data_IF_929588828102
#
_entry.id   IF_929588828102
#
_cell.length_a   1.000
_cell.length_b   1.000
_cell.length_c   1.000
_cell.angle_alpha   90.00
_cell.angle_beta   90.00
_cell.angle_gamma   90.00
#
_symmetry.space_group_name_H-M   'P 1'
#
loop_
_entity.id
_entity.type
_entity.pdbx_description
1 polymer ?
#
# COMPACT_ATOMS: atom_id res chain seq x y z
N UNK A 1 46.07 -35.28 62.47
CA UNK A 1 46.77 -34.50 61.43
C UNK A 1 45.77 -34.62 60.11
N UNK A 2 45.90 -35.98 59.54
CA UNK A 2 45.58 -36.50 58.21
C UNK A 2 43.98 -35.65 58.22
N UNK A 3 43.45 -35.28 59.35
CA UNK A 3 41.48 -34.80 59.22
C UNK A 3 41.34 -33.42 58.76
N UNK A 4 42.45 -32.85 59.58
CA UNK A 4 42.06 -31.47 59.52
C UNK A 4 42.80 -30.76 57.95
N UNK A 5 44.02 -31.64 57.38
CA UNK A 5 44.05 -31.55 56.07
C UNK A 5 43.42 -31.91 54.84
N UNK A 6 42.80 -32.48 55.33
CA UNK A 6 40.96 -32.99 54.27
C UNK A 6 40.40 -31.88 54.15
N UNK A 7 39.96 -31.47 55.26
CA UNK A 7 39.00 -30.56 55.26
C UNK A 7 39.31 -29.34 54.61
N UNK A 8 40.20 -28.58 54.84
CA UNK A 8 40.74 -27.70 54.66
C UNK A 8 41.04 -27.62 52.79
N UNK A 9 41.12 -28.57 51.94
CA UNK A 9 41.20 -28.64 50.73
C UNK A 9 40.22 -29.15 49.99
N UNK A 10 38.80 -29.66 50.46
CA UNK A 10 37.38 -29.72 50.33
C UNK A 10 37.42 -27.65 50.24
N UNK A 11 37.25 -27.38 51.23
CA UNK A 11 36.93 -26.13 51.69
C UNK A 11 37.61 -24.99 50.63
N UNK A 12 38.98 -25.09 50.30
CA UNK A 12 39.02 -24.03 49.17
C UNK A 12 38.62 -24.63 47.62
N UNK A 13 38.53 -25.77 47.35
CA UNK A 13 37.57 -26.20 46.46
C UNK A 13 36.31 -26.03 46.24
N UNK A 14 35.55 -25.92 47.53
CA UNK A 14 34.73 -25.04 47.13
C UNK A 14 34.29 -23.80 47.46
N UNK A 15 35.44 -22.78 47.52
CA UNK A 15 35.98 -21.68 47.32
C UNK A 15 35.86 -21.17 45.85
N UNK A 16 36.92 -22.24 45.22
CA UNK A 16 37.04 -22.13 43.64
C UNK A 16 35.55 -22.30 42.50
N UNK A 17 34.80 -23.59 43.21
CA UNK A 17 33.06 -23.33 42.72
C UNK A 17 32.33 -22.34 42.30
N UNK A 18 32.41 -21.64 43.83
CA UNK A 18 31.56 -20.83 44.11
C UNK A 18 31.94 -19.29 43.01
N UNK A 19 33.20 -19.23 42.69
CA UNK A 19 33.70 -18.50 42.56
C UNK A 19 33.51 -18.36 40.81
N UNK A 20 33.59 -19.49 40.70
CA UNK A 20 33.49 -20.27 39.15
C UNK A 20 31.88 -19.93 38.88
N UNK A 21 30.97 -20.27 39.61
CA UNK A 21 29.44 -19.90 39.83
C UNK A 21 29.28 -18.64 39.56
N UNK A 22 29.73 -17.58 40.58
CA UNK A 22 29.72 -16.34 40.34
C UNK A 22 30.68 -15.57 39.05
N UNK A 23 30.90 -16.11 38.58
CA UNK A 23 31.96 -15.27 37.09
C UNK A 23 30.39 -15.86 36.07
N UNK A 24 30.65 -17.23 35.88
CA UNK A 24 29.27 -17.63 34.91
C UNK A 24 28.10 -16.61 34.81
N UNK A 25 27.46 -16.36 36.32
CA UNK A 25 26.47 -15.80 36.26
C UNK A 25 26.53 -14.50 36.12
N UNK A 26 27.50 -14.07 36.53
CA UNK A 26 27.89 -12.51 35.89
C UNK A 26 28.03 -12.32 34.07
N UNK A 27 28.08 -13.44 33.75
CA UNK A 27 28.48 -13.56 31.94
C UNK A 27 27.17 -14.33 31.31
N UNK A 28 26.29 -14.45 32.04
CA UNK A 28 25.21 -14.68 31.60
C UNK A 28 23.83 -13.54 31.60
N UNK A 29 24.39 -12.75 32.84
CA UNK A 29 23.58 -11.71 32.65
C UNK A 29 23.84 -10.81 31.96
N UNK A 30 25.36 -10.08 31.48
CA UNK A 30 25.38 -9.10 30.45
C UNK A 30 25.58 -9.73 29.01
N UNK A 31 25.31 -11.08 28.69
CA UNK A 31 24.91 -11.16 27.30
C UNK A 31 23.34 -11.62 27.32
N UNK A 32 22.27 -11.67 29.02
CA UNK A 32 21.09 -11.54 28.36
C UNK A 32 20.65 -9.86 27.87
N UNK A 33 21.39 -8.83 28.67
CA UNK A 33 21.12 -7.58 28.51
C UNK A 33 21.81 -7.20 26.85
N UNK A 34 22.75 -7.93 26.84
CA UNK A 34 23.52 -7.36 25.38
C UNK A 34 22.21 -8.20 24.26
N UNK A 35 21.90 -9.12 24.23
CA UNK A 35 20.59 -9.82 23.42
C UNK A 35 19.43 -8.75 23.28
N UNK A 36 18.82 -8.49 25.09
CA UNK A 36 17.54 -7.21 24.67
C UNK A 36 18.09 -6.14 24.02
N UNK A 37 19.33 -5.73 23.98
CA UNK A 37 19.44 -4.48 23.24
C UNK A 37 19.89 -4.81 21.65
N UNK A 38 20.12 -5.73 21.45
CA UNK A 38 19.97 -6.35 19.89
C UNK A 38 18.80 -6.43 19.41
N UNK A 39 18.03 -7.32 20.24
CA UNK A 39 16.15 -7.07 19.83
C UNK A 39 15.59 -5.90 19.68
N UNK A 40 15.94 -4.89 20.68
CA UNK A 40 15.42 -3.51 20.47
C UNK A 40 16.19 -3.05 19.05
N UNK A 41 17.47 -3.03 18.90
CA UNK A 41 17.62 -2.32 17.41
C UNK A 41 17.09 -2.95 16.51
N UNK A 42 17.17 -4.61 16.08
CA UNK A 42 16.65 -5.05 15.04
C UNK A 42 14.69 -4.48 15.17
N UNK A 43 14.17 -4.44 16.37
CA UNK A 43 12.74 -3.94 15.90
C UNK A 43 12.75 -2.76 15.27
N UNK A 44 13.57 -1.94 16.05
CA UNK A 44 13.77 -0.27 15.03
C UNK A 44 13.54 0.20 13.41
N UNK A 45 14.94 -1.11 13.37
CA UNK A 45 15.35 -0.80 11.93
C UNK A 45 14.12 -1.83 11.20
N UNK A 46 13.53 -2.64 11.75
CA UNK A 46 12.64 -3.53 10.78
C UNK A 46 11.09 -2.13 10.74
N UNK A 47 10.97 -1.48 11.76
CA UNK A 47 9.83 -0.53 11.65
C UNK A 47 10.16 1.01 10.86
N UNK A 48 11.60 1.20 10.98
CA UNK A 48 12.23 2.44 9.75
C UNK A 48 12.36 2.14 8.52
N UNK A 49 12.46 0.52 8.37
CA UNK A 49 12.29 0.05 6.53
C UNK A 49 10.30 0.20 6.00
N UNK A 50 9.62 0.08 7.31
CA UNK A 50 8.60 0.11 6.67
C UNK A 50 7.90 1.62 6.78
N UNK A 51 8.50 2.23 7.67
CA UNK A 51 8.25 3.84 7.30
C UNK A 51 8.62 4.35 6.32
N UNK A 52 9.77 4.07 6.03
CA UNK A 52 10.62 4.60 4.75
C UNK A 52 9.61 3.84 3.30
N UNK A 53 9.36 2.68 3.37
CA UNK A 53 8.18 1.99 2.33
C UNK A 53 6.98 2.72 1.72
N UNK A 54 6.50 3.32 3.16
CA UNK A 54 5.09 4.03 3.29
C UNK A 54 5.12 5.51 2.77
N UNK A 55 6.27 6.00 3.59
CA UNK A 55 6.56 7.29 2.57
C UNK A 55 6.83 7.36 1.15
N UNK A 56 7.72 6.04 0.44
CA UNK A 56 7.97 6.32 -1.05
C UNK A 56 7.24 6.06 -1.62
N UNK A 57 5.92 4.99 -0.94
CA UNK A 57 4.24 5.07 -1.41
C UNK A 57 3.74 6.30 -1.64
N UNK A 58 3.59 6.75 -0.79
CA UNK A 58 3.25 8.34 -0.30
C UNK A 58 3.78 9.68 -1.52
N UNK A 59 4.51 9.53 -1.10
CA UNK A 59 5.16 10.83 -2.54
C UNK A 59 5.21 10.09 -4.00
N UNK A 60 5.11 8.92 -4.01
CA UNK A 60 4.96 8.65 -6.13
C UNK A 60 3.19 9.16 -6.30
N UNK A 61 2.40 8.76 -5.29
CA UNK A 61 1.23 8.85 -5.49
C UNK A 61 0.80 10.81 -5.35
N UNK A 62 1.61 11.47 -4.70
CA UNK A 62 1.30 12.85 -4.62
C UNK A 62 2.17 13.73 -5.75
N UNK A 63 3.58 12.70 -6.06
CA UNK A 63 3.66 12.94 -7.32
C UNK A 63 3.50 13.13 -8.94
N UNK A 64 2.27 12.14 -9.06
CA UNK A 64 1.50 12.14 -10.17
C UNK A 64 0.67 13.69 -10.22
N UNK A 65 -0.09 14.32 -9.84
CA UNK A 65 -0.68 15.69 -9.67
C UNK A 65 -2.25 15.35 -9.90
N UNK A 66 -2.47 14.42 -9.66
CA UNK A 66 -3.64 13.38 -9.43
C UNK A 66 -4.04 13.11 -7.92
N UNK A 67 -4.97 13.30 -7.75
CA UNK A 67 -5.57 12.57 -6.30
C UNK A 67 -6.22 10.75 -6.76
N UNK A 68 -5.25 9.92 -7.25
CA UNK A 68 -5.23 8.58 -7.77
C UNK A 68 -4.41 7.75 -6.94
N UNK A 69 -4.67 6.66 -6.21
CA UNK A 69 -3.82 5.72 -5.33
C UNK A 69 -2.95 4.84 -6.84
N UNK A 70 -1.80 4.11 -6.42
CA UNK A 70 -1.42 3.21 -7.53
C UNK A 70 -2.27 2.20 -7.70
N UNK A 71 -3.37 1.73 -6.61
CA UNK A 71 -3.89 0.58 -6.70
C UNK A 71 -4.68 1.14 -7.68
N UNK A 72 -5.82 2.29 -7.30
CA UNK A 72 -7.06 2.72 -8.01
C UNK A 72 -6.58 2.70 -9.71
N UNK A 73 -5.53 3.48 -9.77
CA UNK A 73 -4.28 3.27 -11.56
C UNK A 73 -4.57 1.92 -12.05
N UNK A 74 -4.17 0.74 -11.10
CA UNK A 74 -4.14 -0.27 -11.87
C UNK A 74 -5.52 -0.78 -11.91
N UNK A 75 -6.26 -0.46 -11.39
CA UNK A 75 -7.96 -0.88 -11.16
C UNK A 75 -8.67 0.00 -12.53
N UNK A 76 -8.12 1.24 -12.74
CA UNK A 76 -8.12 1.77 -13.91
C UNK A 76 -8.19 1.09 -14.72
N UNK A 77 -6.46 1.32 -15.20
CA UNK A 77 -5.76 0.53 -16.46
C UNK A 77 -6.53 -0.88 -16.99
N UNK A 78 -7.11 -1.49 -15.70
CA UNK A 78 -7.77 -2.61 -16.14
C UNK A 78 -8.70 -2.74 -16.68
N UNK A 79 -9.55 -1.52 -16.54
CA UNK A 79 -10.81 -1.56 -16.65
C UNK A 79 -10.62 -0.98 -18.24
N UNK A 80 -10.17 0.25 -18.67
CA UNK A 80 -9.52 0.41 -19.63
C UNK A 80 -9.43 -0.35 -21.06
N UNK A 81 -8.61 -1.91 -20.31
CA UNK A 81 -8.35 -2.66 -21.29
C UNK A 81 -9.39 -3.57 -21.78
N UNK A 82 -10.41 -3.64 -20.31
CA UNK A 82 -11.29 -4.32 -20.58
C UNK A 82 -12.49 -3.72 -21.33
N UNK A 83 -12.65 -2.32 -21.42
CA UNK A 83 -13.33 -2.19 -22.24
C UNK A 83 -13.52 -1.57 -23.36
N UNK A 84 -11.93 -0.94 -23.71
CA UNK A 84 -11.42 -1.31 -25.02
C UNK A 84 -11.31 -2.62 -26.09
N UNK A 85 -11.38 -3.91 -25.38
CA UNK A 85 -11.34 -4.99 -25.71
C UNK A 85 -13.04 -5.37 -26.33
N UNK A 86 -14.07 -5.30 -25.04
CA UNK A 86 -15.26 -5.50 -24.95
C UNK A 86 -16.05 -4.26 -26.05
N UNK A 87 -16.20 -3.35 -25.80
CA UNK A 87 -16.40 -1.94 -26.40
C UNK A 87 -16.70 -1.79 -27.94
N UNK A 88 -15.19 -1.48 -28.18
CA UNK A 88 -14.54 -0.94 -29.13
C UNK A 88 -13.89 -2.02 -29.67
N UNK A 89 -13.75 -2.96 -29.54
CA UNK A 89 -13.14 -4.93 -30.56
C UNK A 89 -11.63 -4.16 -30.57
N UNK A 90 -11.16 -3.04 -30.24
CA UNK A 90 -9.54 -2.92 -29.99
C UNK A 90 -8.99 -2.63 -29.07
N UNK A 91 -7.86 -3.48 -28.22
CA UNK A 91 -7.48 -3.68 -27.10
C UNK A 91 -6.26 -2.42 -26.73
N UNK A 92 -5.75 -2.65 -28.38
CA UNK A 92 -4.35 -1.01 -28.20
C UNK A 92 -5.24 0.00 -29.14
N UNK A 93 -6.45 0.31 -28.68
CA UNK A 93 -7.19 1.61 -29.00
C UNK A 93 -6.10 2.53 -28.42
N UNK A 94 -5.69 3.51 -29.90
CA UNK A 94 -4.92 4.32 -29.89
C UNK A 94 -6.22 5.63 -30.09
N UNK A 95 -6.75 6.00 -28.52
CA UNK A 95 -7.27 7.34 -28.76
C UNK A 95 -6.87 8.65 -29.26
N UNK A 96 -6.65 9.08 -30.14
CA UNK A 96 -6.06 10.10 -30.77
C UNK A 96 -5.91 11.41 -29.99
N UNK A 97 -5.27 12.22 -30.13
CA UNK A 97 -4.81 13.22 -29.80
C UNK A 97 -5.99 14.18 -29.62
N UNK A 98 -6.55 14.68 -30.45
CA UNK A 98 -7.53 15.48 -30.68
C UNK A 98 -9.02 14.40 -29.60
N UNK A 99 -9.08 14.91 -28.70
CA UNK A 99 -10.84 14.22 -28.46
C UNK A 99 -11.08 12.73 -27.47
N UNK A 100 -9.91 11.98 -28.28
CA UNK A 100 -10.07 10.67 -27.98
C UNK A 100 -9.38 10.34 -26.92
N UNK A 101 -9.95 8.85 -26.30
CA UNK A 101 -9.48 8.46 -24.77
C UNK A 101 -10.05 8.42 -23.44
N UNK A 102 -9.85 9.03 -22.35
CA UNK A 102 -10.46 9.07 -21.12
C UNK A 102 -10.25 10.19 -20.43
N UNK A 103 -11.22 10.89 -20.03
CA UNK A 103 -11.39 11.47 -18.95
C UNK A 103 -11.33 11.38 -17.75
N UNK A 104 -11.40 12.19 -16.76
CA UNK A 104 -10.62 11.85 -15.26
C UNK A 104 -11.90 12.89 -15.23
N UNK A 105 -12.61 12.89 -13.63
CA UNK A 105 -12.94 13.70 -12.90
C UNK A 105 -12.97 13.59 -11.87
N UNK A 106 -12.92 14.61 -10.63
CA UNK A 106 -12.81 14.63 -8.99
C UNK A 106 -13.57 15.36 -8.39
N UNK A 107 -14.33 14.79 -7.67
CA UNK A 107 -15.41 15.88 -7.00
C UNK A 107 -14.95 15.66 -5.29
N UNK A 108 -14.00 16.27 -4.72
CA UNK A 108 -13.96 16.82 -3.89
C UNK A 108 -15.17 17.10 -3.00
N UNK A 109 -15.08 16.17 -0.96
CA UNK A 109 -16.06 16.36 -0.66
C UNK A 109 -15.76 15.94 0.49
N UNK A 110 -16.27 16.49 2.22
CA UNK A 110 -15.86 16.63 3.35
C UNK A 110 -15.07 15.20 3.98
N UNK A 111 -15.69 13.83 3.09
CA UNK A 111 -15.36 12.65 3.62
C UNK A 111 -13.97 11.69 2.74
N UNK A 112 -13.48 12.87 1.38
CA UNK A 112 -12.69 12.23 0.52
C UNK A 112 -13.07 12.41 -1.03
N UNK A 113 -12.30 12.79 -1.60
CA UNK A 113 -12.51 12.49 -3.17
C UNK A 113 -12.65 11.66 -3.75
N UNK A 114 -14.29 11.42 -4.86
CA UNK A 114 -14.73 10.69 -5.26
C UNK A 114 -13.90 11.11 -6.75
N UNK A 115 -14.01 9.96 -7.73
CA UNK A 115 -13.23 10.25 -8.91
C UNK A 115 -13.64 9.27 -9.96
N UNK A 116 -14.56 9.71 -11.03
CA UNK A 116 -14.74 9.22 -12.05
C UNK A 116 -14.13 9.12 -13.48
N UNK A 117 -13.79 7.75 -14.25
CA UNK A 117 -12.94 8.12 -15.77
C UNK A 117 -13.98 7.25 -16.41
N UNK A 118 -14.33 8.35 -17.78
CA UNK A 118 -15.24 8.13 -18.51
C UNK A 118 -14.16 7.81 -19.99
N UNK A 119 -14.58 7.02 -20.87
CA UNK A 119 -14.56 6.60 -21.96
C UNK A 119 -15.10 7.65 -23.09
N UNK A 120 -14.15 8.56 -23.76
CA UNK A 120 -14.61 9.74 -24.61
C UNK A 120 -15.27 9.52 -25.79
N UNK A 121 -15.38 8.12 -26.15
CA UNK A 121 -15.99 7.97 -27.34
C UNK A 121 -17.28 7.61 -26.97
N UNK A 122 -17.38 6.78 -25.91
CA UNK A 122 -19.05 6.66 -25.50
C UNK A 122 -19.37 7.44 -24.71
N UNK A 123 -18.68 8.29 -24.09
CA UNK A 123 -19.29 9.94 -23.82
C UNK A 123 -19.82 10.60 -24.81
N UNK A 124 -19.41 10.60 -25.72
CA UNK A 124 -19.40 11.49 -26.73
C UNK A 124 -21.02 11.13 -27.81
N UNK A 125 -20.87 9.79 -28.14
CA UNK A 125 -21.78 8.68 -28.38
C UNK A 125 -23.17 9.13 -27.54
N UNK A 126 -22.97 8.82 -26.40
CA UNK A 126 -24.47 8.76 -25.38
C UNK A 126 -24.71 10.22 -25.63
N UNK A 127 -24.15 11.42 -25.65
CA UNK A 127 -24.52 12.85 -25.67
C UNK A 127 -25.41 13.20 -26.98
N UNK A 128 -24.53 12.65 -28.08
CA UNK A 128 -25.73 12.69 -29.33
C UNK A 128 -26.69 12.16 -29.42
N UNK A 129 -26.51 10.91 -28.77
CA UNK A 129 -28.14 10.36 -28.52
C UNK A 129 -28.92 10.99 -27.76
N UNK A 130 -28.42 11.68 -26.62
CA UNK A 130 -29.39 12.36 -25.58
C UNK A 130 -29.90 13.72 -26.01
N UNK A 131 -29.31 14.41 -26.97
CA UNK A 131 -30.07 15.29 -27.70
C UNK A 131 -30.94 15.22 -28.52
N UNK A 132 -31.89 15.73 -28.39
CA UNK A 132 -32.73 15.64 -29.83
C UNK A 132 -33.85 16.62 -30.00
N UNK A 133 -33.77 17.20 -30.90
CA UNK A 133 -34.28 18.67 -30.99
C UNK A 133 -34.02 20.06 -30.23
N UNK A 134 -32.46 19.82 -30.03
CA UNK A 134 -32.35 20.66 -28.95
C UNK A 134 -32.37 20.41 -27.23
N UNK A 135 -33.21 19.29 -26.74
CA UNK A 135 -33.70 18.80 -25.33
C UNK A 135 -32.27 17.96 -25.40
N UNK A 136 -31.55 18.41 -23.93
CA UNK A 136 -30.74 16.85 -23.27
C UNK A 136 -31.89 15.81 -22.71
N UNK A 137 -31.85 14.64 -22.90
CA UNK A 137 -32.46 13.67 -22.37
C UNK A 137 -31.76 12.80 -21.47
N UNK A 138 -31.44 12.97 -19.80
CA UNK A 138 -30.52 12.60 -19.52
C UNK A 138 -30.65 11.39 -18.65
N UNK A 139 -32.38 10.20 -19.18
CA UNK A 139 -31.94 8.94 -19.39
C UNK A 139 -31.61 8.28 -20.43
N UNK A 140 -31.39 8.63 -21.52
CA UNK A 140 -30.86 8.03 -22.53
C UNK A 140 -29.23 8.07 -22.36
N UNK A 141 -29.06 9.06 -22.13
CA UNK A 141 -27.37 9.18 -21.70
C UNK A 141 -26.63 8.01 -20.48
N UNK A 142 -27.81 8.58 -19.36
CA UNK A 142 -27.01 7.70 -18.16
C UNK A 142 -27.16 5.90 -18.71
N UNK A 143 -28.58 6.08 -19.91
CA UNK A 143 -28.95 4.36 -19.97
C UNK A 143 -27.50 3.85 -21.01
N UNK A 144 -27.04 4.89 -21.89
CA UNK A 144 -26.03 4.48 -22.62
C UNK A 144 -25.04 4.09 -21.89
N UNK A 145 -24.51 5.08 -20.49
CA UNK A 145 -23.20 5.15 -20.37
C UNK A 145 -23.22 3.10 -19.33
N UNK A 146 -24.24 3.53 -18.65
CA UNK A 146 -24.50 2.13 -17.91
C UNK A 146 -24.08 0.76 -19.38
N UNK A 147 -25.44 1.04 -20.05
CA UNK A 147 -25.21 -0.55 -21.22
C UNK A 147 -23.55 -0.69 -21.54
N UNK A 148 -22.77 0.52 -21.95
CA UNK A 148 -21.69 0.06 -22.82
C UNK A 148 -20.66 -0.03 -21.72
N UNK A 149 -20.93 -0.03 -20.05
CA UNK A 149 -19.97 0.45 -18.91
C UNK A 149 -18.44 1.32 -19.49
N UNK A 150 -19.35 2.56 -19.67
CA UNK A 150 -18.36 3.53 -20.11
C UNK A 150 -17.62 4.69 -19.10
N UNK A 151 -18.28 4.12 -18.00
CA UNK A 151 -17.92 5.24 -16.42
C UNK A 151 -17.09 4.14 -15.73
N UNK A 152 -15.80 4.45 -14.70
CA UNK A 152 -15.34 3.53 -14.08
C UNK A 152 -15.37 4.19 -12.38
N UNK A 153 -15.99 4.64 -11.83
CA UNK A 153 -16.30 4.76 -10.24
C UNK A 153 -14.93 4.67 -9.70
N UNK A 154 -14.48 5.78 -8.65
CA UNK A 154 -13.63 5.04 -7.65
C UNK A 154 -13.94 6.09 -6.31
N UNK A 155 -12.89 5.99 -5.30
CA UNK A 155 -13.33 6.54 -4.20
C UNK A 155 -12.30 6.27 -3.27
N UNK A 156 -11.43 7.51 -2.79
CA UNK A 156 -10.78 7.83 -1.40
C UNK A 156 -11.11 8.22 -0.40
N UNK A 157 -11.09 7.89 0.67
CA UNK A 157 -11.40 7.69 1.97
C UNK A 157 -10.14 8.48 2.80
N UNK A 158 -10.33 9.44 3.50
CA UNK A 158 -9.44 10.36 4.26
C UNK A 158 -9.57 9.45 5.55
#
# INVERSE_FOLDING_TARGET
>A
MIHSMRSKKFDEAMDVVQMLFETANKEIDNLRSELATLKEEKWRDEELQKMQSELKVARSDMSRGFPITEEQLKQINKWKKLHDTEVHNNPDSYHGTAGGGYTYEFYPTGIGTFGSCYCNTCRNQARRLAYTNGDFNSKVYDEYIKSHNAEYSFQEAW
#
